data_IF_327027333976
#
_entry.id   IF_327027333976
#
_cell.length_a   1.000
_cell.length_b   1.000
_cell.length_c   1.000
_cell.angle_alpha   90.00
_cell.angle_beta   90.00
_cell.angle_gamma   90.00
#
_symmetry.space_group_name_H-M   'P 1'
#
loop_
_entity.id
_entity.type
_entity.pdbx_description
1 polymer ?
#
# COMPACT_ATOMS: atom_id res chain seq x y z
N UNK A 1 12.33 -12.25 2.47
CA UNK A 1 11.46 -12.12 2.39
C UNK A 1 10.92 -13.24 1.77
N UNK A 2 9.41 -13.15 2.48
CA UNK A 2 8.61 -14.28 2.11
C UNK A 2 8.04 -14.29 0.62
N UNK A 3 8.07 -15.37 -0.35
CA UNK A 3 6.85 -15.52 -1.40
C UNK A 3 5.72 -15.78 -0.92
N UNK A 4 4.78 -14.98 -1.42
CA UNK A 4 3.55 -15.12 -1.23
C UNK A 4 2.54 -14.72 -2.30
N UNK A 5 1.61 -15.68 -2.89
CA UNK A 5 0.91 -15.88 -3.75
C UNK A 5 -0.60 -14.91 -3.57
N UNK A 6 -0.88 -14.21 -3.89
CA UNK A 6 -2.27 -13.30 -3.43
C UNK A 6 -2.96 -12.86 -4.94
N UNK A 7 -4.14 -13.36 -4.86
CA UNK A 7 -5.21 -12.81 -5.81
C UNK A 7 -5.12 -11.06 -5.80
N UNK A 8 -5.18 -10.35 -6.59
CA UNK A 8 -5.27 -9.45 -6.69
C UNK A 8 -5.57 -8.44 -8.23
N UNK A 9 -7.09 -7.43 -8.03
CA UNK A 9 -7.52 -6.97 -9.10
C UNK A 9 -6.96 -6.47 -9.33
N UNK A 10 -6.38 -6.57 -11.10
CA UNK A 10 -5.79 -6.22 -12.01
C UNK A 10 -5.84 -5.26 -12.44
N UNK A 11 -7.42 -4.61 -12.41
CA UNK A 11 -7.82 -3.33 -13.07
C UNK A 11 -7.77 -1.95 -12.02
N UNK A 12 -7.15 -2.37 -10.66
CA UNK A 12 -7.39 -1.46 -8.77
C UNK A 12 -5.14 -1.59 -9.25
N UNK A 13 -4.72 -2.61 -9.81
CA UNK A 13 -3.19 -2.61 -9.70
C UNK A 13 -2.65 -1.47 -10.87
N UNK A 14 -3.21 -2.01 -12.05
CA UNK A 14 -3.29 -0.90 -13.37
C UNK A 14 -3.57 0.39 -13.01
N UNK A 15 -4.42 0.95 -11.88
CA UNK A 15 -5.10 2.47 -11.89
C UNK A 15 -3.70 2.82 -10.67
N UNK A 16 -3.81 1.74 -9.84
CA UNK A 16 -2.33 2.28 -8.63
C UNK A 16 -0.87 2.26 -9.58
N UNK A 17 -0.60 1.59 -10.25
CA UNK A 17 0.32 1.85 -11.56
C UNK A 17 0.70 3.19 -11.90
N UNK A 18 -0.62 3.68 -12.83
CA UNK A 18 -0.48 4.47 -13.36
C UNK A 18 -0.36 6.10 -12.20
N UNK A 19 -1.48 6.05 -11.17
CA UNK A 19 -1.19 7.31 -9.89
C UNK A 19 0.42 7.21 -9.55
N UNK A 20 0.64 5.95 -8.88
CA UNK A 20 1.70 5.92 -8.58
C UNK A 20 3.17 6.11 -8.76
N UNK A 21 2.80 5.82 -10.32
CA UNK A 21 4.34 5.65 -11.27
C UNK A 21 4.90 4.75 -11.06
N UNK A 22 4.58 3.66 -10.61
CA UNK A 22 5.36 2.33 -10.16
C UNK A 22 5.51 1.91 -11.34
N UNK A 23 6.56 1.15 -11.62
CA UNK A 23 6.72 -0.29 -12.53
C UNK A 23 5.97 -1.27 -12.80
N UNK A 24 6.46 -2.00 -11.88
CA UNK A 24 6.14 -3.29 -10.84
C UNK A 24 5.01 -3.43 -9.70
N UNK A 25 4.11 -4.53 -10.13
CA UNK A 25 2.52 -4.75 -9.34
C UNK A 25 3.44 -5.58 -7.43
N UNK A 26 4.65 -5.34 -7.58
CA UNK A 26 5.12 -5.74 -6.27
C UNK A 26 5.48 -4.53 -5.97
N UNK A 27 6.09 -3.48 -6.78
CA UNK A 27 6.43 -1.87 -5.76
C UNK A 27 5.17 -1.48 -5.48
N UNK A 28 4.08 -1.68 -6.24
CA UNK A 28 2.72 -0.75 -5.96
C UNK A 28 1.69 -1.66 -4.40
N UNK A 29 2.32 -2.88 -4.30
CA UNK A 29 1.35 -3.76 -3.23
C UNK A 29 2.92 -3.16 -1.97
N UNK A 30 3.97 -3.25 -2.15
CA UNK A 30 4.86 -3.16 -1.01
C UNK A 30 4.44 -1.32 -0.38
N UNK A 31 4.51 -0.69 -1.82
CA UNK A 31 4.04 0.80 -0.71
C UNK A 31 2.41 1.16 -0.65
N UNK A 32 1.67 -0.08 -1.11
CA UNK A 32 0.20 0.32 -0.28
C UNK A 32 0.20 -0.03 1.19
N UNK A 33 1.03 -1.48 1.25
CA UNK A 33 1.60 -1.78 2.56
C UNK A 33 2.01 -0.76 3.72
N UNK A 34 3.11 -0.31 2.95
CA UNK A 34 3.70 1.27 4.03
C UNK A 34 2.65 2.34 4.37
N UNK A 35 2.43 2.61 3.09
CA UNK A 35 1.13 4.06 3.25
C UNK A 35 0.05 3.48 4.20
N UNK A 36 -0.52 2.38 4.33
CA UNK A 36 -1.27 2.02 5.54
C UNK A 36 -0.38 1.86 6.77
N UNK A 37 0.18 1.50 6.84
CA UNK A 37 0.90 1.61 7.97
C UNK A 37 1.43 2.86 8.76
N UNK A 38 1.86 3.82 7.60
CA UNK A 38 2.26 4.94 7.85
C UNK A 38 0.61 6.12 8.50
N UNK A 39 -0.62 5.35 7.40
CA UNK A 39 -1.79 6.07 8.21
C UNK A 39 -2.27 5.85 9.45
N UNK A 40 -2.20 4.55 10.06
CA UNK A 40 -2.84 4.02 10.83
C UNK A 40 -1.79 4.77 12.18
N UNK A 41 -0.80 4.29 11.83
CA UNK A 41 0.69 5.23 12.90
C UNK A 41 0.13 6.64 13.32
N UNK A 42 -0.39 7.50 12.57
CA UNK A 42 -0.28 8.78 12.69
C UNK A 42 -1.40 9.26 13.09
N UNK A 43 -3.26 8.03 12.65
CA UNK A 43 -4.49 8.29 13.49
C UNK A 43 -3.99 8.11 15.12
N UNK A 44 -3.23 6.64 15.39
CA UNK A 44 -2.99 6.46 16.72
C UNK A 44 -2.50 7.34 17.92
N UNK A 45 -1.20 8.43 16.82
CA UNK A 45 -0.91 9.45 17.87
C UNK A 45 -1.72 10.96 17.87
N UNK A 46 -2.78 10.97 16.91
CA UNK A 46 -3.76 11.88 17.17
C UNK A 46 -4.55 11.52 17.84
N UNK A 47 -4.88 10.38 18.35
CA UNK A 47 -5.63 10.03 19.29
C UNK A 47 -5.39 9.76 21.02
N UNK A 48 -3.97 9.95 20.79
CA UNK A 48 -3.48 10.02 22.19
C UNK A 48 -3.33 10.80 22.79
N UNK A 49 -2.97 12.90 21.91
CA UNK A 49 -3.19 13.55 21.95
C UNK A 49 -4.86 14.42 22.21
N UNK A 50 -5.87 13.58 22.25
CA UNK A 50 -7.07 14.24 22.51
C UNK A 50 -7.55 13.57 24.45
#
# INVERSE_FOLDING_TARGET
>A
MARTNVELDDRVVKEAIKLTHLQTKKAVVNYALEELVKKLRRKRMLELEG
#
